data_IF_649445774739
#
_entry.id   IF_649445774739
#
_cell.length_a   1.000
_cell.length_b   1.000
_cell.length_c   1.000
_cell.angle_alpha   90.00
_cell.angle_beta   90.00
_cell.angle_gamma   90.00
#
_symmetry.space_group_name_H-M   'P 1'
#
loop_
_entity.id
_entity.type
_entity.pdbx_description
1 polymer ?
#
# COMPACT_ATOMS: atom_id res chain seq x y z
N UNK A 1 -2.44 2.79 3.99
CA UNK A 1 -3.72 3.56 3.08
C UNK A 1 -4.79 2.69 3.31
N UNK A 2 -6.10 2.96 2.45
CA UNK A 2 -7.03 2.50 2.29
C UNK A 2 -7.69 2.52 0.68
N UNK A 3 -7.66 1.12 0.08
CA UNK A 3 -8.14 0.97 -1.49
C UNK A 3 -9.42 0.76 -1.63
N UNK A 4 -10.50 1.45 -1.60
CA UNK A 4 -11.67 1.53 -1.62
C UNK A 4 -12.09 0.83 -3.51
N UNK A 5 -12.07 -0.17 -3.64
CA UNK A 5 -13.21 -0.86 -4.89
C UNK A 5 -14.83 -1.06 -5.10
N UNK A 6 -15.23 0.26 -5.60
CA UNK A 6 -16.24 0.13 -5.81
C UNK A 6 -16.85 -0.17 -7.26
N UNK A 7 -17.61 -1.13 -7.45
CA UNK A 7 -18.52 -2.09 -8.50
C UNK A 7 -20.01 -1.95 -8.37
N UNK A 8 -20.41 -1.00 -8.91
CA UNK A 8 -22.14 -1.30 -9.11
C UNK A 8 -22.73 -1.53 -10.39
N UNK A 9 -23.31 -2.41 -10.36
CA UNK A 9 -24.03 -3.34 -11.33
C UNK A 9 -25.09 -2.98 -11.68
N UNK A 10 -25.96 -2.66 -12.53
CA UNK A 10 -28.19 -2.88 -12.62
C UNK A 10 -28.06 -3.92 -13.21
N UNK A 11 -29.00 -4.78 -12.67
CA UNK A 11 -29.74 -5.88 -13.12
C UNK A 11 -30.77 -5.35 -14.01
N UNK A 12 -31.25 -6.44 -15.03
CA UNK A 12 -32.63 -6.29 -15.99
C UNK A 12 -33.50 -6.02 -14.83
N UNK A 13 -33.82 -6.52 -13.54
CA UNK A 13 -35.11 -6.75 -12.86
C UNK A 13 -35.08 -5.51 -11.97
N UNK A 14 -36.17 -4.25 -12.54
CA UNK A 14 -36.54 -3.15 -11.76
C UNK A 14 -35.61 -1.75 -11.48
N UNK A 15 -34.53 -1.82 -11.78
CA UNK A 15 -33.21 -0.37 -11.77
C UNK A 15 -33.14 -1.20 -10.62
N UNK A 16 -32.72 -1.92 -10.02
CA UNK A 16 -32.07 -2.43 -8.69
C UNK A 16 -30.52 -2.68 -9.00
N UNK A 17 -29.52 -2.01 -7.49
CA UNK A 17 -28.67 -1.81 -7.90
C UNK A 17 -28.08 -3.20 -6.83
N UNK A 18 -27.07 -3.61 -7.61
CA UNK A 18 -25.96 -4.42 -6.54
C UNK A 18 -24.75 -3.97 -6.58
N UNK A 19 -24.13 -3.49 -5.75
CA UNK A 19 -22.96 -2.70 -5.10
C UNK A 19 -22.01 -3.90 -3.93
N UNK A 20 -20.93 -3.62 -4.96
CA UNK A 20 -19.74 -4.23 -4.12
C UNK A 20 -18.95 -3.04 -3.72
N UNK A 21 -18.04 -3.12 -2.41
CA UNK A 21 -17.16 -2.37 -1.66
C UNK A 21 -16.49 -3.12 -1.44
N UNK A 22 -14.90 -3.39 -1.75
CA UNK A 22 -13.90 -4.15 -1.17
C UNK A 22 -13.08 -2.94 -0.12
N UNK A 23 -12.38 -3.05 0.84
CA UNK A 23 -11.77 -1.99 1.27
C UNK A 23 -10.82 -3.30 1.73
N UNK A 24 -9.19 -2.94 2.05
CA UNK A 24 -7.86 -3.00 2.02
C UNK A 24 -7.40 -2.31 3.29
N UNK A 25 -7.43 -2.99 4.34
CA UNK A 25 -5.99 -2.36 5.33
C UNK A 25 -5.53 -3.70 5.92
N UNK A 26 -3.96 -3.34 6.18
CA UNK A 26 -3.29 -3.72 6.85
C UNK A 26 -3.02 -5.50 6.73
N UNK A 27 -3.37 -5.60 5.49
CA UNK A 27 -3.39 -7.00 5.02
C UNK A 27 -4.62 -7.90 5.17
N UNK A 28 -5.58 -7.02 6.01
CA UNK A 28 -7.44 -7.65 5.57
C UNK A 28 -8.28 -6.58 4.74
N UNK A 29 -9.21 -8.19 3.49
CA UNK A 29 -9.93 -7.26 3.21
C UNK A 29 -10.96 -7.44 3.76
N UNK A 30 -11.90 -6.15 4.00
CA UNK A 30 -13.66 -6.56 4.22
C UNK A 30 -14.24 -6.02 2.97
N UNK A 31 -14.97 -6.47 2.40
CA UNK A 31 -15.57 -6.60 1.23
C UNK A 31 -17.05 -6.76 2.10
N UNK A 32 -18.16 -5.37 1.48
CA UNK A 32 -19.24 -5.28 1.59
C UNK A 32 -20.08 -5.76 0.54
N UNK A 33 -21.14 -6.51 0.33
CA UNK A 33 -22.11 -6.71 -1.00
C UNK A 33 -23.51 -6.22 -0.37
N UNK A 34 -23.74 -5.88 -1.44
CA UNK A 34 -25.47 -5.07 -1.31
C UNK A 34 -26.29 -5.81 -2.30
N UNK A 35 -27.06 -7.00 -1.98
CA UNK A 35 -27.76 -7.60 -2.85
C UNK A 35 -29.06 -7.20 -2.56
N UNK A 36 -29.88 -7.18 -4.05
CA UNK A 36 -31.30 -6.79 -3.77
C UNK A 36 -32.17 -7.76 -3.79
N UNK A 37 -33.82 -7.54 -3.46
CA UNK A 37 -34.58 -8.43 -2.29
C UNK A 37 -35.12 -9.46 -3.90
N UNK A 38 -35.31 -10.82 -3.73
CA UNK A 38 -35.68 -11.82 -4.76
C UNK A 38 -34.79 -12.51 -5.53
N UNK A 39 -33.09 -11.60 -4.93
CA UNK A 39 -32.00 -12.39 -5.86
C UNK A 39 -30.96 -12.90 -4.43
N UNK A 40 -30.28 -14.17 -5.37
CA UNK A 40 -29.19 -14.49 -4.54
C UNK A 40 -28.00 -14.35 -5.83
N UNK A 41 -26.74 -14.13 -5.00
CA UNK A 41 -25.22 -14.34 -5.35
C UNK A 41 -24.25 -14.80 -4.89
N UNK A 42 -23.44 -15.95 -5.78
CA UNK A 42 -22.40 -16.62 -5.12
C UNK A 42 -21.02 -15.34 -5.29
N UNK A 43 -20.30 -15.01 -4.13
CA UNK A 43 -19.35 -14.77 -3.41
C UNK A 43 -18.22 -15.29 -3.57
N UNK A 44 -17.23 -15.45 -4.64
CA UNK A 44 -15.85 -16.29 -4.68
C UNK A 44 -14.64 -15.39 -4.08
N UNK A 45 -14.15 -15.93 -3.22
CA UNK A 45 -13.01 -15.70 -2.24
C UNK A 45 -11.78 -15.69 -3.56
N UNK A 46 -10.89 -14.81 -3.49
CA UNK A 46 -9.25 -14.77 -3.86
C UNK A 46 -8.55 -15.54 -3.41
N UNK A 47 -7.76 -16.74 -3.87
CA UNK A 47 -6.67 -17.59 -2.80
C UNK A 47 -7.51 -19.08 -2.51
N UNK A 48 -8.22 -19.24 -3.65
CA UNK A 48 -9.59 -20.58 -3.51
C UNK A 48 -9.87 -20.56 -2.03
N UNK A 49 -10.34 -19.76 -1.37
CA UNK A 49 -10.94 -19.29 0.25
C UNK A 49 -12.43 -20.01 0.14
N UNK A 50 -12.88 -20.40 -1.05
CA UNK A 50 -14.42 -21.30 -1.43
C UNK A 50 -14.46 -20.08 -1.83
N UNK A 51 -16.09 -20.62 -2.26
CA UNK A 51 -17.61 -19.81 -2.28
C UNK A 51 -18.62 -19.44 -0.89
N UNK A 52 -19.04 -18.18 -1.51
CA UNK A 52 -20.09 -18.56 -0.18
C UNK A 52 -22.03 -17.85 -0.94
N UNK A 53 -22.56 -18.59 -1.18
CA UNK A 53 -24.16 -18.16 -1.66
C UNK A 53 -24.93 -17.42 -0.08
N UNK A 54 -25.10 -16.09 -0.94
CA UNK A 54 -25.51 -15.25 -0.24
C UNK A 54 -27.10 -14.88 -0.69
N UNK A 55 -28.19 -14.71 0.59
CA UNK A 55 -29.46 -14.03 -0.31
C UNK A 55 -29.40 -12.62 -0.24
N UNK A 56 -30.80 -12.07 -0.54
CA UNK A 56 -31.04 -10.55 -0.29
C UNK A 56 -30.74 -10.30 0.92
N UNK A 57 -29.96 -8.98 0.84
CA UNK A 57 -29.58 -8.30 2.02
C UNK A 57 -28.26 -7.76 2.05
N UNK A 58 -27.63 -6.96 3.06
CA UNK A 58 -26.54 -6.65 3.31
C UNK A 58 -25.78 -7.86 3.77
N UNK A 59 -24.21 -8.14 3.04
CA UNK A 59 -23.64 -9.09 3.68
C UNK A 59 -21.75 -8.38 3.58
N UNK A 60 -21.74 -8.40 4.64
CA UNK A 60 -20.42 -8.11 5.17
C UNK A 60 -19.21 -8.70 5.72
N UNK A 61 -18.18 -9.47 4.34
CA UNK A 61 -17.35 -10.44 5.23
C UNK A 61 -15.93 -9.85 5.46
N UNK A 62 -14.93 -10.28 5.96
CA UNK A 62 -13.68 -10.12 6.66
C UNK A 62 -12.72 -11.51 6.13
N UNK A 63 -11.61 -11.14 5.61
CA UNK A 63 -10.73 -11.98 5.00
C UNK A 63 -9.45 -11.53 5.61
N UNK A 64 -8.54 -11.90 5.84
CA UNK A 64 -7.16 -11.99 6.01
C UNK A 64 -6.54 -12.30 4.09
N UNK A 65 -5.79 -11.63 3.97
CA UNK A 65 -4.73 -11.46 2.78
C UNK A 65 -3.34 -11.94 3.05
N UNK A 66 -2.68 -12.03 1.79
CA UNK A 66 -1.07 -11.87 2.14
C UNK A 66 -0.68 -10.89 1.01
N UNK A 67 -1.76 -10.04 0.38
CA UNK A 67 -1.34 -8.89 -0.60
C UNK A 67 -1.46 -7.59 0.24
N UNK A 68 -0.90 -7.63 0.50
CA UNK A 68 -0.37 -5.71 1.15
C UNK A 68 -0.57 -4.80 0.00
N UNK A 69 -1.86 -4.37 -0.46
CA UNK A 69 -1.72 -3.35 -0.87
C UNK A 69 -1.53 -1.53 -0.63
N UNK A 70 -0.89 -1.94 0.28
CA UNK A 70 0.01 -0.17 1.00
C UNK A 70 0.77 -0.12 -0.24
N UNK A 71 0.51 1.24 -1.02
CA UNK A 71 1.72 2.22 -1.39
C UNK A 71 2.62 2.19 -0.66
N UNK A 72 4.09 1.85 -0.84
CA UNK A 72 5.31 2.28 -0.61
C UNK A 72 5.14 3.92 -0.22
N UNK A 73 5.33 4.53 0.41
CA UNK A 73 5.56 5.72 0.68
C UNK A 73 7.16 6.38 0.78
N UNK A 74 7.93 5.69 0.41
CA UNK A 74 9.21 6.03 -0.20
C UNK A 74 9.99 4.82 -1.05
N UNK A 75 10.35 4.86 -1.98
CA UNK A 75 10.67 4.20 -3.26
C UNK A 75 12.56 4.75 -3.72
N UNK A 76 12.79 3.58 -4.50
CA UNK A 76 14.01 4.19 -4.73
C UNK A 76 14.01 5.60 -5.84
N UNK A 77 12.87 6.00 -5.99
CA UNK A 77 13.06 6.83 -6.89
C UNK A 77 12.27 8.26 -6.27
N UNK A 78 12.29 7.89 -5.14
CA UNK A 78 12.32 8.98 -3.94
C UNK A 78 13.96 9.45 -3.79
N UNK A 79 13.91 10.92 -3.82
CA UNK A 79 14.69 12.30 -3.02
C UNK A 79 15.36 11.26 -1.83
N UNK A 80 16.79 12.07 -1.98
CA UNK A 80 17.22 12.27 -0.49
C UNK A 80 16.83 13.14 0.56
N UNK A 81 16.47 14.19 -0.06
CA UNK A 81 15.60 15.30 0.39
C UNK A 81 14.31 14.83 1.18
N UNK A 82 13.60 13.65 0.79
CA UNK A 82 12.23 13.33 1.04
C UNK A 82 12.91 12.41 2.33
N UNK A 83 13.69 11.38 2.10
CA UNK A 83 13.77 10.77 3.45
C UNK A 83 14.81 11.19 4.64
N UNK A 84 15.43 12.59 4.21
CA UNK A 84 15.85 13.68 4.90
C UNK A 84 14.77 14.04 6.25
N UNK A 85 14.07 14.52 5.53
CA UNK A 85 13.25 15.68 5.40
C UNK A 85 11.86 14.58 6.76
N UNK A 86 11.95 13.02 6.83
CA UNK A 86 11.86 11.92 7.60
C UNK A 86 12.81 11.67 8.81
N UNK A 87 12.72 12.38 10.43
CA UNK A 87 13.38 12.50 11.62
C UNK A 87 13.87 10.81 11.50
N UNK A 88 12.93 9.81 11.26
CA UNK A 88 13.70 8.33 11.27
C UNK A 88 14.52 8.14 10.07
N UNK A 89 14.46 8.91 8.91
CA UNK A 89 15.19 8.60 7.51
C UNK A 89 16.40 9.27 7.69
N UNK A 90 16.32 10.28 8.65
CA UNK A 90 17.30 11.23 9.13
C UNK A 90 18.22 10.65 10.46
N UNK A 91 17.64 10.20 10.80
CA UNK A 91 18.44 9.29 12.29
C UNK A 91 19.24 8.29 11.71
N UNK A 92 18.64 7.48 10.23
CA UNK A 92 19.54 6.14 9.92
C UNK A 92 20.61 6.65 9.54
N UNK A 93 20.76 7.52 8.27
CA UNK A 93 21.01 8.00 7.60
C UNK A 93 22.40 8.31 8.43
N UNK A 94 22.25 8.82 9.34
CA UNK A 94 23.49 9.45 10.39
C UNK A 94 24.10 8.31 10.94
N UNK A 95 23.50 7.69 11.34
CA UNK A 95 23.57 6.23 12.24
C UNK A 95 24.79 5.36 10.45
N UNK A 96 24.06 5.35 9.87
CA UNK A 96 25.20 4.50 8.81
C UNK A 96 25.97 5.40 7.84
N UNK A 97 25.69 6.22 7.68
CA UNK A 97 26.99 7.79 7.33
C UNK A 97 27.53 8.25 8.16
N UNK A 98 28.48 8.36 8.83
CA UNK A 98 28.27 9.64 10.29
C UNK A 98 29.16 10.65 9.27
N UNK A 99 28.68 12.14 9.27
CA UNK A 99 29.07 13.12 8.93
C UNK A 99 28.88 13.35 6.86
N UNK A 100 27.28 12.55 6.90
CA UNK A 100 27.41 12.40 5.49
C UNK A 100 26.66 13.95 5.33
N UNK A 101 25.77 14.23 6.69
CA UNK A 101 24.50 15.28 6.51
C UNK A 101 25.94 16.67 6.84
N UNK A 102 27.11 16.40 7.06
CA UNK A 102 28.01 17.65 7.17
C UNK A 102 29.08 18.06 5.95
N UNK A 103 28.83 17.51 4.85
CA UNK A 103 29.24 17.80 3.65
C UNK A 103 28.80 18.96 2.69
N UNK A 104 29.11 19.90 2.71
CA UNK A 104 28.54 20.78 2.22
C UNK A 104 28.29 20.85 0.67
N UNK A 105 28.55 19.30 -0.04
CA UNK A 105 28.21 18.64 -1.32
C UNK A 105 27.14 18.26 -0.95
N UNK A 106 26.80 17.83 0.27
CA UNK A 106 24.90 16.90 0.71
C UNK A 106 23.63 18.19 -0.33
N UNK A 107 23.76 19.20 -0.51
CA UNK A 107 22.76 19.62 -0.98
C UNK A 107 22.40 19.18 -2.45
N UNK A 108 23.31 19.33 -3.44
CA UNK A 108 23.14 18.73 -4.66
C UNK A 108 22.75 16.87 -4.29
N UNK A 109 23.02 16.16 -3.41
CA UNK A 109 22.34 15.10 -3.18
C UNK A 109 21.22 14.88 -2.85
N UNK A 110 20.49 15.85 -1.87
CA UNK A 110 18.98 16.24 -1.69
C UNK A 110 18.04 16.06 -3.03
N UNK A 111 18.57 16.84 -3.82
CA UNK A 111 17.85 16.86 -5.05
C UNK A 111 18.08 15.18 -6.19
N UNK A 112 18.80 14.50 -5.22
CA UNK A 112 19.15 12.98 -6.67
C UNK A 112 18.68 11.91 -5.93
N UNK A 113 17.78 11.07 -6.87
CA UNK A 113 17.19 9.78 -6.27
C UNK A 113 18.04 8.62 -5.71
N UNK A 114 17.12 8.11 -4.69
CA UNK A 114 18.27 7.05 -4.49
C UNK A 114 18.49 6.10 -5.73
N UNK A 115 18.27 5.64 -6.59
CA UNK A 115 18.29 5.26 -7.49
C UNK A 115 19.97 5.69 -8.12
N UNK A 116 20.19 7.47 -7.72
CA UNK A 116 21.41 7.87 -8.88
C UNK A 116 22.36 7.45 -7.82
N UNK A 117 22.24 8.12 -6.37
CA UNK A 117 22.72 8.20 -5.45
C UNK A 117 23.62 6.63 -5.69
N UNK A 118 22.13 5.32 -5.39
CA UNK A 118 23.14 3.83 -5.52
C UNK A 118 23.98 3.60 -7.28
N UNK A 119 23.58 4.35 -8.28
CA UNK A 119 24.62 4.50 -9.61
C UNK A 119 25.70 5.15 -9.25
N UNK A 120 25.66 6.33 -8.70
CA UNK A 120 27.45 6.35 -7.87
C UNK A 120 28.54 5.92 -6.78
N UNK A 121 27.03 5.33 -5.84
CA UNK A 121 27.97 4.55 -4.59
C UNK A 121 27.36 2.53 -4.84
N UNK A 122 27.54 2.33 -5.78
CA UNK A 122 27.01 0.61 -5.66
C UNK A 122 26.92 0.27 -4.29
N UNK A 123 27.85 0.44 -3.64
CA UNK A 123 27.78 -0.17 -1.75
C UNK A 123 26.94 0.04 -1.20
N UNK A 124 26.35 1.49 -1.29
CA UNK A 124 25.04 2.12 -0.48
C UNK A 124 23.76 1.88 -0.76
N UNK A 125 23.53 1.24 -2.41
CA UNK A 125 22.78 0.74 -2.50
C UNK A 125 22.11 -0.37 -1.42
N UNK A 126 22.56 -1.15 -0.77
CA UNK A 126 21.45 -2.33 0.31
C UNK A 126 21.31 -1.10 1.67
N UNK A 127 22.06 -0.40 1.74
CA UNK A 127 21.88 0.83 2.82
C UNK A 127 20.71 1.64 2.67
N UNK A 128 20.57 2.12 1.41
CA UNK A 128 19.44 2.69 1.27
C UNK A 128 17.95 1.66 1.05
N UNK A 129 18.17 0.80 0.61
CA UNK A 129 17.09 -0.17 0.53
C UNK A 129 16.77 -0.48 1.97
N UNK A 130 17.36 -0.50 3.03
CA UNK A 130 17.25 -0.91 4.41
C UNK A 130 16.18 0.11 5.42
N UNK A 131 16.83 1.55 4.39
CA UNK A 131 16.12 2.70 4.98
C UNK A 131 14.55 2.76 4.41
N UNK A 132 14.21 2.49 3.52
CA UNK A 132 13.65 2.46 2.90
C UNK A 132 12.43 1.73 3.26
N UNK A 133 12.64 0.12 3.25
CA UNK A 133 12.21 -0.84 4.28
C UNK A 133 11.59 -0.43 5.71
N UNK A 134 12.83 0.02 6.03
CA UNK A 134 12.47 0.50 7.66
C UNK A 134 11.36 1.71 7.77
N UNK A 135 11.46 2.93 6.65
CA UNK A 135 10.26 3.84 6.76
C UNK A 135 9.28 3.55 6.63
N UNK A 136 8.70 2.84 5.79
CA UNK A 136 7.70 1.84 4.78
C UNK A 136 6.91 0.68 6.06
N UNK A 137 7.91 -0.01 6.93
CA UNK A 137 7.03 -0.87 7.79
C UNK A 137 6.92 0.01 9.15
N UNK A 138 6.97 1.39 9.50
CA UNK A 138 6.28 1.64 10.59
C UNK A 138 4.97 2.92 10.36
N UNK A 139 4.61 3.35 9.14
CA UNK A 139 3.19 3.92 9.41
C UNK A 139 2.13 2.76 9.96
N UNK A 140 2.27 2.85 11.37
CA UNK A 140 1.04 2.66 11.97
C UNK A 140 0.31 3.47 12.45
#
# INVERSE_FOLDING_TARGET
YSTLFDSRFKTLQQNRRISTQIECKNGQFKLTVEIPVNTTAEIIFPDNNGSVEVGSGIHSYKFPTTIDLTQEVYSFESTLGEIVANPKGKAMLVTLSPGILDNPMIEYAYEMTINELSGQAAEAKPLFAAIIDSLNKNED
#
